data_IF_909313166436
#
_entry.id   IF_909313166436
#
_cell.length_a   1.000
_cell.length_b   1.000
_cell.length_c   1.000
_cell.angle_alpha   90.00
_cell.angle_beta   90.00
_cell.angle_gamma   90.00
#
_symmetry.space_group_name_H-M   'P 1'
#
loop_
_entity.id
_entity.type
_entity.pdbx_description
1 polymer ?
#
# COMPACT_ATOMS: atom_id res chain seq x y z
N UNK A 1 13.00 -10.43 6.22
CA UNK A 1 11.47 -10.11 6.62
C UNK A 1 11.70 -7.81 6.84
N UNK A 2 11.53 -7.76 5.44
CA UNK A 2 11.19 -6.24 5.76
C UNK A 2 9.95 -5.43 5.91
N UNK A 3 10.15 -4.66 6.70
CA UNK A 3 8.80 -3.52 6.85
C UNK A 3 8.68 -2.82 6.01
N UNK A 4 7.18 -2.37 5.40
CA UNK A 4 7.27 -1.06 4.90
C UNK A 4 5.97 -0.16 5.12
N UNK A 5 6.00 0.88 4.65
CA UNK A 5 4.50 2.12 4.73
C UNK A 5 3.72 2.28 3.20
N UNK A 6 2.40 1.82 3.22
CA UNK A 6 2.21 1.62 2.22
C UNK A 6 0.80 3.20 2.52
N UNK A 7 0.44 4.01 1.38
CA UNK A 7 -0.12 5.11 2.16
C UNK A 7 -1.37 5.33 0.64
N UNK A 8 -2.19 5.08 1.10
CA UNK A 8 -3.80 4.96 0.28
C UNK A 8 -4.55 6.73 0.85
N UNK A 9 -5.47 7.26 -0.30
CA UNK A 9 -6.20 7.98 0.02
C UNK A 9 -7.73 7.07 0.62
N UNK A 10 -8.41 7.85 1.82
CA UNK A 10 -9.49 6.08 2.42
C UNK A 10 -10.53 6.56 1.51
N UNK A 11 -10.82 7.82 0.72
CA UNK A 11 -11.96 7.89 -0.32
C UNK A 11 -11.95 7.46 -1.62
N UNK A 12 -10.47 6.94 -1.70
CA UNK A 12 -10.18 6.14 -3.00
C UNK A 12 -10.01 4.54 -2.57
N UNK A 13 -9.29 4.31 -1.56
CA UNK A 13 -9.08 2.79 -1.29
C UNK A 13 -8.71 2.67 0.23
N UNK A 14 -9.44 2.29 1.12
CA UNK A 14 -9.22 2.43 2.25
C UNK A 14 -8.81 1.17 3.11
N UNK A 15 -8.46 0.98 4.27
CA UNK A 15 -8.00 -0.49 4.64
C UNK A 15 -9.11 -1.24 4.95
N UNK A 16 -10.80 -0.27 5.47
CA UNK A 16 -11.92 -1.47 5.46
C UNK A 16 -11.70 -2.35 4.09
N UNK A 17 -11.87 -1.48 3.11
CA UNK A 17 -12.27 -1.92 1.45
C UNK A 17 -11.26 -3.20 1.37
N UNK A 18 -9.84 -3.26 2.12
CA UNK A 18 -8.75 -4.15 2.07
C UNK A 18 -9.11 -4.97 2.99
N UNK A 19 -10.11 -5.01 3.99
CA UNK A 19 -10.20 -5.89 4.90
C UNK A 19 -11.40 -6.86 4.45
N UNK A 20 -12.27 -6.29 3.83
CA UNK A 20 -13.26 -6.77 3.26
C UNK A 20 -13.14 -7.87 1.78
N UNK A 21 -12.18 -7.06 1.29
CA UNK A 21 -11.57 -7.90 -0.56
C UNK A 21 -10.08 -8.71 -0.03
N UNK A 22 -10.18 -8.77 1.07
CA UNK A 22 -8.48 -9.54 1.74
C UNK A 22 -7.49 -9.44 1.03
N UNK A 23 -7.92 -8.98 -0.32
CA UNK A 23 -6.43 -9.29 -0.88
C UNK A 23 -6.50 -8.10 -1.94
N UNK A 24 -5.72 -6.85 -2.94
CA UNK A 24 -6.01 -6.10 -3.96
C UNK A 24 -4.53 -6.14 -4.69
N UNK A 25 -4.46 -5.42 -5.55
CA UNK A 25 -3.17 -4.96 -6.85
C UNK A 25 -2.85 -3.26 -6.09
N UNK A 26 -1.88 -3.58 -5.48
CA UNK A 26 -1.54 -1.86 -5.39
C UNK A 26 -0.64 -1.50 -6.59
N UNK A 27 -1.91 -0.62 -7.69
CA UNK A 27 -1.39 -0.18 -8.29
C UNK A 27 -1.45 1.17 -8.23
N UNK A 28 -1.33 2.22 -9.48
CA UNK A 28 -1.21 3.89 -9.41
C UNK A 28 0.23 4.72 -8.36
N UNK A 29 1.03 3.45 -8.51
CA UNK A 29 2.64 4.29 -7.92
C UNK A 29 3.06 5.22 -9.29
N UNK A 30 3.23 6.23 -9.19
CA UNK A 30 4.02 7.11 -10.04
C UNK A 30 4.99 7.77 -9.95
N UNK A 31 5.41 7.30 -8.76
CA UNK A 31 6.83 8.01 -8.21
C UNK A 31 8.02 6.80 -8.09
N UNK A 32 8.83 7.11 -9.14
CA UNK A 32 9.82 5.71 -9.33
C UNK A 32 10.86 5.40 -8.21
N UNK A 33 10.94 6.28 -7.35
CA UNK A 33 11.69 5.43 -5.73
C UNK A 33 10.70 4.63 -5.18
N UNK A 34 9.09 5.21 -5.19
CA UNK A 34 8.51 4.06 -4.53
C UNK A 34 7.98 2.72 -5.20
N UNK A 35 8.15 3.41 -6.81
CA UNK A 35 8.26 1.90 -7.72
C UNK A 35 9.13 0.80 -7.68
N UNK A 36 10.24 1.36 -7.25
CA UNK A 36 11.75 0.39 -7.35
C UNK A 36 11.64 -0.33 -5.79
N UNK A 37 11.01 0.63 -4.62
CA UNK A 37 10.71 -0.03 -3.55
C UNK A 37 9.74 -1.19 -3.51
N UNK A 38 8.87 -0.83 -3.89
CA UNK A 38 7.59 -2.49 -4.91
C UNK A 38 8.42 -3.35 -5.57
N UNK A 39 9.35 -2.94 -5.92
CA UNK A 39 10.01 -3.80 -6.81
C UNK A 39 10.72 -5.05 -6.33
N UNK A 40 11.67 -4.73 -4.69
CA UNK A 40 12.21 -4.75 -3.94
C UNK A 40 11.99 -5.70 -2.52
N UNK A 41 10.37 -5.92 -2.55
CA UNK A 41 9.46 -6.47 -1.83
C UNK A 41 9.18 -7.78 -1.79
N UNK A 42 9.27 -8.61 -1.10
CA UNK A 42 9.18 -9.46 -1.15
C UNK A 42 7.66 -10.84 -0.32
N UNK A 43 7.13 -11.83 -0.96
CA UNK A 43 6.52 -12.76 -0.51
C UNK A 43 6.54 -12.84 0.92
N UNK A 44 5.37 -12.20 1.91
CA UNK A 44 6.40 -12.40 3.25
C UNK A 44 6.60 -11.27 4.16
N UNK A 45 7.16 -10.29 3.66
CA UNK A 45 6.83 -9.21 3.78
C UNK A 45 6.24 -8.31 4.38
N UNK A 46 5.86 -7.27 5.28
CA UNK A 46 4.80 -7.23 6.27
C UNK A 46 4.83 -5.15 6.07
N UNK A 47 3.39 -4.59 5.75
CA UNK A 47 3.66 -3.27 5.47
C UNK A 47 2.28 -2.49 6.46
N UNK A 48 2.20 -1.37 6.62
CA UNK A 48 1.55 -0.93 7.62
C UNK A 48 0.81 -0.04 6.64
N UNK A 49 -0.21 -0.12 7.09
CA UNK A 49 -1.24 0.54 5.93
C UNK A 49 -1.57 1.83 6.40
N UNK A 50 -1.12 3.22 5.63
CA UNK A 50 -1.53 4.67 5.78
C UNK A 50 -2.42 5.17 5.22
N UNK A 51 -3.11 5.71 5.97
CA UNK A 51 -4.05 6.97 5.36
C UNK A 51 -3.14 7.82 5.07
N UNK A 52 -3.22 8.46 3.65
CA UNK A 52 -2.97 9.49 3.65
C UNK A 52 -4.02 10.78 3.13
N UNK A 53 -3.84 12.02 3.45
CA UNK A 53 -4.71 13.03 3.37
C UNK A 53 -6.27 12.84 3.57
N UNK A 54 -6.06 12.51 4.72
CA UNK A 54 -7.73 12.80 5.54
C UNK A 54 -7.73 14.22 5.99
N UNK A 55 -8.27 15.34 4.53
CA UNK A 55 -8.85 16.21 4.90
C UNK A 55 -10.72 16.31 5.64
#
# INVERSE_FOLDING_TARGET
MNYWLMKSEPSVYGIANLKDDRQTIWDGVRNYQARNFLRSMRPGDLAFFYHSNTM
#
